data_IF_048056376814
#
_entry.id   IF_048056376814
#
_cell.length_a   1.000
_cell.length_b   1.000
_cell.length_c   1.000
_cell.angle_alpha   90.00
_cell.angle_beta   90.00
_cell.angle_gamma   90.00
#
_symmetry.space_group_name_H-M   'P 1'
#
loop_
_entity.id
_entity.type
_entity.pdbx_description
1 polymer ?
#
# COMPACT_ATOMS: atom_id res chain seq x y z
N UNK A 1 20.46 5.04 27.11
CA UNK A 1 20.56 6.14 26.23
C UNK A 1 19.74 5.74 24.77
N UNK A 2 19.97 7.33 24.16
CA UNK A 2 19.13 7.94 22.87
C UNK A 2 19.45 7.08 21.86
N UNK A 3 18.59 6.84 21.15
CA UNK A 3 18.85 5.85 20.43
C UNK A 3 18.12 6.42 18.93
N UNK A 4 17.69 7.64 18.85
CA UNK A 4 16.62 8.54 17.54
C UNK A 4 17.50 8.66 16.83
N UNK A 5 18.87 9.37 16.64
CA UNK A 5 20.04 9.61 15.41
C UNK A 5 19.79 8.08 14.75
N UNK A 6 20.15 6.85 15.19
CA UNK A 6 20.47 5.70 14.78
C UNK A 6 19.44 5.59 14.16
N UNK A 7 17.88 5.14 14.61
CA UNK A 7 16.84 5.15 13.55
C UNK A 7 16.82 6.09 12.66
N UNK A 8 16.61 7.02 12.98
CA UNK A 8 16.67 8.32 11.74
C UNK A 8 17.66 7.78 10.67
N UNK A 9 18.67 7.17 11.13
CA UNK A 9 19.39 7.22 9.64
C UNK A 9 19.64 5.60 9.13
N UNK A 10 19.10 4.76 10.33
CA UNK A 10 18.52 3.49 9.69
C UNK A 10 17.61 3.86 8.63
N UNK A 11 16.18 4.27 8.60
CA UNK A 11 15.74 4.28 7.90
C UNK A 11 15.67 5.20 6.52
N UNK A 12 16.55 6.09 6.89
CA UNK A 12 17.14 7.09 5.35
C UNK A 12 17.83 5.93 4.74
N UNK A 13 18.82 5.20 5.41
CA UNK A 13 19.67 3.83 4.56
C UNK A 13 18.86 2.80 3.89
N UNK A 14 17.83 2.41 4.88
CA UNK A 14 16.96 1.34 4.46
C UNK A 14 15.57 2.02 3.32
N UNK A 15 15.50 2.90 2.58
CA UNK A 15 14.45 3.45 1.96
C UNK A 15 13.12 3.70 3.04
N UNK A 16 13.24 3.55 4.12
CA UNK A 16 11.76 3.11 4.82
C UNK A 16 11.47 4.01 6.20
N UNK A 17 10.37 4.12 6.74
CA UNK A 17 9.95 5.11 7.24
C UNK A 17 10.61 4.71 8.99
N UNK A 18 10.82 5.42 9.87
CA UNK A 18 11.33 5.00 11.31
C UNK A 18 10.22 3.69 12.15
N UNK A 19 8.96 3.60 11.84
CA UNK A 19 8.55 2.47 12.27
C UNK A 19 8.69 0.99 11.66
N UNK A 20 9.08 1.01 10.41
CA UNK A 20 9.84 0.10 9.80
C UNK A 20 10.92 -0.60 10.28
N UNK A 21 11.97 0.40 11.08
CA UNK A 21 13.29 -0.21 11.71
C UNK A 21 12.97 -0.83 12.82
N UNK A 22 13.31 -2.02 12.85
CA UNK A 22 13.97 -2.52 14.18
C UNK A 22 15.17 -2.64 14.73
N UNK A 23 15.09 -2.33 15.76
CA UNK A 23 16.63 -2.52 16.06
C UNK A 23 16.74 -3.67 17.38
N UNK A 24 17.64 -4.53 17.22
CA UNK A 24 17.96 -5.76 18.58
C UNK A 24 17.70 -5.03 19.82
N UNK A 25 16.79 -5.24 20.47
CA UNK A 25 17.02 -5.07 21.82
C UNK A 25 18.27 -5.62 22.80
N UNK A 26 18.87 -6.63 22.63
CA UNK A 26 19.82 -7.16 22.98
C UNK A 26 21.27 -6.17 22.90
N UNK A 27 21.36 -5.93 21.77
CA UNK A 27 22.58 -5.41 21.40
C UNK A 27 22.63 -3.88 21.60
N UNK A 28 21.57 -3.03 22.03
CA UNK A 28 21.40 -1.74 21.75
C UNK A 28 22.24 -1.11 22.50
N UNK A 29 23.46 -1.51 23.16
CA UNK A 29 24.92 -0.98 23.48
C UNK A 29 25.46 -0.72 22.35
N UNK A 30 25.83 -1.72 21.34
CA UNK A 30 26.43 -1.71 20.08
C UNK A 30 26.12 -1.13 19.30
N UNK A 31 24.92 -0.74 18.85
CA UNK A 31 24.09 0.03 18.04
C UNK A 31 24.22 1.67 18.69
N UNK A 32 24.58 1.67 19.77
CA UNK A 32 24.17 2.99 20.03
C UNK A 32 25.67 3.76 19.69
N UNK A 33 26.97 2.88 19.71
CA UNK A 33 28.52 3.57 19.23
C UNK A 33 28.22 3.90 17.65
N UNK A 34 26.94 3.29 17.03
CA UNK A 34 27.52 3.60 15.18
C UNK A 34 27.00 5.31 14.82
N UNK A 35 27.89 6.19 14.66
CA UNK A 35 28.23 7.86 14.38
C UNK A 35 27.63 7.69 13.00
N UNK A 36 27.80 6.97 11.98
CA UNK A 36 28.66 7.11 10.20
C UNK A 36 26.90 6.04 9.70
N UNK A 37 26.92 6.97 8.76
CA UNK A 37 25.88 5.72 7.65
C UNK A 37 26.97 4.38 7.39
N UNK A 38 28.16 4.65 7.24
CA UNK A 38 28.75 3.24 7.00
C UNK A 38 28.53 2.64 8.19
N UNK A 39 28.64 2.85 9.56
CA UNK A 39 28.23 1.66 10.39
C UNK A 39 26.85 1.04 10.36
N UNK A 40 26.15 2.08 10.31
CA UNK A 40 24.65 1.90 10.36
C UNK A 40 24.41 0.83 8.93
N UNK A 41 25.09 0.87 7.73
CA UNK A 41 25.06 -0.43 6.74
C UNK A 41 25.98 -1.53 7.19
N UNK A 42 26.82 -1.33 8.16
CA UNK A 42 27.52 -2.61 8.39
C UNK A 42 26.04 -3.26 9.56
N UNK A 43 25.80 -2.43 10.27
CA UNK A 43 25.21 -2.97 11.24
C UNK A 43 23.31 -3.86 10.15
N UNK A 44 23.31 -3.11 9.42
CA UNK A 44 21.96 -3.44 8.58
C UNK A 44 22.65 -5.08 8.10
N UNK A 45 23.96 -5.17 7.40
CA UNK A 45 24.36 -6.36 6.99
C UNK A 45 24.53 -7.25 7.95
N UNK A 46 24.68 -6.99 9.60
CA UNK A 46 25.22 -8.00 10.45
C UNK A 46 23.61 -8.40 10.70
N UNK A 47 22.57 -7.85 10.57
CA UNK A 47 21.15 -8.41 11.24
C UNK A 47 21.20 -7.48 12.15
N UNK A 48 21.73 -6.73 12.96
CA UNK A 48 21.70 -5.66 13.83
C UNK A 48 19.81 -5.09 14.06
N UNK A 49 20.53 -4.56 12.77
CA UNK A 49 19.15 -3.55 12.33
C UNK A 49 18.78 -4.09 11.24
N UNK A 50 17.06 -4.12 11.29
CA UNK A 50 16.34 -5.35 10.12
C UNK A 50 15.21 -3.78 9.78
N UNK A 51 14.94 -4.28 8.75
CA UNK A 51 13.29 -3.48 7.80
C UNK A 51 12.01 -4.71 8.48
N UNK A 52 11.05 -4.31 8.91
CA UNK A 52 10.43 -4.99 9.24
C UNK A 52 8.98 -4.76 7.84
N UNK A 53 8.47 -6.39 7.80
CA UNK A 53 8.03 -6.22 6.51
C UNK A 53 6.89 -5.65 6.92
N UNK A 54 5.85 -5.18 5.68
CA UNK A 54 4.87 -4.26 5.52
C UNK A 54 3.89 -5.38 6.32
N UNK A 55 2.65 -4.63 6.91
CA UNK A 55 1.81 -4.54 7.45
C UNK A 55 0.71 -5.14 6.00
N UNK A 56 0.78 -6.25 6.04
CA UNK A 56 -0.18 -7.05 4.30
C UNK A 56 -1.92 -6.81 4.86
N UNK A 57 -2.79 -5.30 4.33
CA UNK A 57 -3.83 -5.72 3.87
C UNK A 57 -4.42 -6.76 3.03
N UNK A 58 -4.99 -7.47 3.08
CA UNK A 58 -5.60 -8.69 2.16
C UNK A 58 -6.78 -8.09 1.00
N UNK A 59 -6.56 -8.59 0.01
CA UNK A 59 -7.93 -8.03 -1.20
C UNK A 59 -8.73 -8.94 -1.34
N UNK A 60 -8.61 -9.99 -0.29
CA UNK A 60 -9.10 -11.50 -1.12
C UNK A 60 -10.71 -11.23 -0.81
N UNK A 61 -11.34 -10.77 0.61
CA UNK A 61 -12.58 -10.21 0.78
C UNK A 61 -13.29 -9.01 -0.35
N UNK A 62 -12.61 -8.34 -0.88
CA UNK A 62 -12.79 -7.69 -1.82
C UNK A 62 -13.07 -7.96 -3.41
N UNK A 63 -11.94 -9.21 -3.51
CA UNK A 63 -11.77 -9.89 -4.99
C UNK A 63 -13.14 -10.97 -4.76
N UNK A 64 -13.65 -11.31 -3.57
CA UNK A 64 -14.62 -12.17 -4.02
C UNK A 64 -16.63 -11.34 -4.20
N UNK A 65 -15.83 -10.18 -3.37
CA UNK A 65 -17.43 -9.71 -3.38
C UNK A 65 -17.24 -9.01 -4.82
N UNK A 66 -16.29 -8.61 -5.96
CA UNK A 66 -15.90 -7.64 -6.84
C UNK A 66 -16.25 -9.06 -8.37
N UNK A 67 -16.20 -10.43 -7.75
CA UNK A 67 -16.57 -11.29 -8.74
C UNK A 67 -18.24 -11.40 -8.80
N UNK A 68 -18.44 -11.12 -7.72
CA UNK A 68 -20.36 -11.44 -7.02
C UNK A 68 -20.62 -10.64 -7.63
N UNK A 69 -20.68 -9.26 -7.56
CA UNK A 69 -20.87 -8.32 -8.26
C UNK A 69 -20.83 -8.12 -9.81
N UNK A 70 -20.03 -8.62 -10.40
CA UNK A 70 -19.97 -8.95 -12.06
C UNK A 70 -20.56 -10.04 -12.42
N UNK A 71 -21.03 -10.73 -11.54
CA UNK A 71 -22.10 -12.12 -11.43
C UNK A 71 -23.46 -11.42 -11.11
N UNK A 72 -23.68 -10.26 -11.16
CA UNK A 72 -25.06 -9.50 -10.93
C UNK A 72 -25.54 -9.19 -9.34
N UNK A 73 -24.70 -9.75 -8.53
CA UNK A 73 -25.32 -9.77 -6.82
C UNK A 73 -25.00 -7.98 -6.18
N UNK A 74 -25.53 -7.96 -5.42
CA UNK A 74 -25.77 -6.74 -4.68
C UNK A 74 -25.44 -5.34 -5.51
N UNK A 75 -26.47 -5.91 -6.58
CA UNK A 75 -26.32 -4.19 -7.51
C UNK A 75 -28.27 -3.97 -7.73
N UNK A 76 -29.08 -4.19 -6.69
CA UNK A 76 -30.59 -4.15 -6.70
C UNK A 76 -31.12 -2.50 -6.03
N UNK A 77 -32.03 -2.25 -6.35
CA UNK A 77 -32.25 -0.87 -6.48
C UNK A 77 -31.94 -0.41 -5.01
N UNK A 78 -32.12 -1.43 -3.43
CA UNK A 78 -31.73 -1.36 -1.75
C UNK A 78 -30.17 -0.84 -1.57
N UNK A 79 -29.35 -1.02 -2.90
CA UNK A 79 -27.68 -0.46 -2.45
C UNK A 79 -27.49 0.29 -3.78
N UNK A 80 -28.57 0.78 -4.52
CA UNK A 80 -28.36 1.71 -5.61
C UNK A 80 -28.30 2.99 -4.33
N UNK A 81 -27.42 4.19 -4.97
CA UNK A 81 -26.94 5.41 -4.07
C UNK A 81 -26.76 6.33 -5.24
N UNK A 82 -27.06 7.36 -5.24
CA UNK A 82 -27.33 8.61 -5.82
C UNK A 82 -28.41 8.24 -7.27
N UNK A 83 -28.24 9.05 -8.44
CA UNK A 83 -29.36 9.36 -9.39
C UNK A 83 -28.65 8.29 -10.50
N UNK A 84 -29.71 7.19 -11.31
CA UNK A 84 -29.42 6.90 -12.55
C UNK A 84 -28.38 7.57 -13.52
N UNK A 85 -28.60 8.81 -13.59
CA UNK A 85 -27.40 9.53 -14.91
C UNK A 85 -26.36 9.83 -13.54
N UNK A 86 -25.78 10.05 -12.35
CA UNK A 86 -24.23 10.03 -11.37
C UNK A 86 -24.35 8.75 -12.01
N UNK A 87 -24.62 7.87 -11.81
CA UNK A 87 -23.95 6.02 -11.76
C UNK A 87 -23.76 5.75 -13.50
N UNK A 88 -24.45 6.27 -14.79
CA UNK A 88 -23.96 6.21 -15.85
C UNK A 88 -24.97 6.69 -16.51
N UNK A 89 -23.46 7.90 -17.05
CA UNK A 89 -24.58 9.20 -17.73
C UNK A 89 -24.92 8.55 -18.96
N UNK A 90 -26.37 9.38 -19.65
CA UNK A 90 -26.73 9.01 -20.81
C UNK A 90 -25.98 9.94 -22.38
N UNK A 91 -25.16 10.87 -21.88
CA UNK A 91 -24.32 11.00 -22.71
C UNK A 91 -22.95 10.59 -22.71
N UNK A 92 -22.61 9.44 -22.09
CA UNK A 92 -20.99 8.73 -22.45
C UNK A 92 -21.91 7.21 -22.75
N UNK A 93 -23.32 6.73 -22.62
CA UNK A 93 -23.78 5.87 -23.51
C UNK A 93 -24.10 5.67 -24.59
N UNK A 94 -24.72 7.38 -25.04
CA UNK A 94 -24.85 7.95 -26.23
C UNK A 94 -23.62 7.99 -27.01
N UNK A 95 -22.65 8.66 -26.61
CA UNK A 95 -21.27 8.34 -27.44
C UNK A 95 -20.72 6.66 -27.34
N UNK A 96 -20.54 5.89 -26.55
CA UNK A 96 -20.36 4.46 -26.68
C UNK A 96 -20.78 4.00 -27.70
N UNK A 97 -22.38 4.41 -27.97
CA UNK A 97 -23.31 3.38 -28.93
C UNK A 97 -22.53 3.73 -30.21
N UNK A 98 -22.35 5.37 -30.20
CA UNK A 98 -21.98 6.13 -31.73
C UNK A 98 -20.82 5.93 -32.42
N UNK A 99 -19.83 5.41 -31.70
CA UNK A 99 -18.71 5.02 -31.58
C UNK A 99 -18.63 3.53 -32.63
N UNK A 100 -19.10 2.74 -31.53
CA UNK A 100 -19.27 0.88 -31.67
C UNK A 100 -20.25 1.01 -33.35
N UNK A 101 -21.25 1.88 -33.76
CA UNK A 101 -22.13 2.00 -34.65
C UNK A 101 -20.88 2.25 -36.03
N UNK A 102 -20.27 3.39 -35.57
CA UNK A 102 -19.44 3.76 -36.99
C UNK A 102 -17.84 3.10 -37.05
N UNK A 103 -17.83 2.22 -36.19
CA UNK A 103 -16.59 1.31 -36.38
C UNK A 103 -17.29 -0.04 -37.01
N UNK A 104 -18.78 -0.20 -36.69
CA UNK A 104 -19.25 -1.54 -37.58
C UNK A 104 -19.33 -1.43 -38.49
N UNK A 105 -20.05 0.34 -39.38
CA UNK A 105 -20.65 0.30 -40.49
C UNK A 105 -19.54 1.31 -41.19
#
# INVERSE_FOLDING_TARGET
SNLTFQKRIAASVLGCGKRKVWLDPNEMPQVATAKSRADVRKFIKTGLITKKPEVGTSRERFRAKLLAKRAGRHRGFGKRKGTAEARMPSSLLWMRRQRALRTLL
#
